data_IF_608978131708
#
_entry.id   IF_608978131708
#
_cell.length_a   1.000
_cell.length_b   1.000
_cell.length_c   1.000
_cell.angle_alpha   90.00
_cell.angle_beta   90.00
_cell.angle_gamma   90.00
#
_symmetry.space_group_name_H-M   'P 1'
#
loop_
_entity.id
_entity.type
_entity.pdbx_description
1 polymer ?
#
# COMPACT_ATOMS: atom_id res chain seq x y z
N UNK A 1 -33.23 40.37 -14.42
CA UNK A 1 -32.33 39.24 -13.97
C UNK A 1 -31.15 39.63 -12.94
N UNK A 2 -30.83 39.86 -12.10
CA UNK A 2 -30.01 40.25 -11.07
C UNK A 2 -28.86 39.56 -11.51
N UNK A 3 -27.95 40.05 -11.71
CA UNK A 3 -26.37 39.80 -11.60
C UNK A 3 -26.16 39.03 -10.76
N UNK A 4 -25.50 37.51 -10.82
CA UNK A 4 -24.91 36.82 -9.92
C UNK A 4 -24.22 37.17 -9.09
N UNK A 5 -23.47 37.50 -8.06
CA UNK A 5 -22.44 38.00 -7.49
C UNK A 5 -21.22 36.77 -7.86
N UNK A 6 -20.01 37.23 -8.21
CA UNK A 6 -18.81 36.28 -8.22
C UNK A 6 -18.77 35.35 -7.36
N UNK A 7 -18.45 34.36 -7.06
CA UNK A 7 -17.43 33.36 -5.93
C UNK A 7 -16.99 34.59 -5.30
N UNK A 8 -16.90 34.24 -4.12
CA UNK A 8 -15.58 34.98 -3.12
C UNK A 8 -14.20 34.45 -3.99
N UNK A 9 -13.13 35.16 -4.52
CA UNK A 9 -12.18 34.70 -4.54
C UNK A 9 -11.55 33.89 -3.45
N UNK A 10 -10.81 32.34 -3.78
CA UNK A 10 -10.70 31.27 -3.36
C UNK A 10 -9.26 32.52 -2.81
N UNK A 11 -8.42 32.30 -1.54
CA UNK A 11 -7.39 32.52 -1.08
C UNK A 11 -6.42 31.86 -1.89
N UNK A 12 -5.11 32.60 -2.50
CA UNK A 12 -4.06 31.84 -3.26
C UNK A 12 -3.22 30.69 -2.26
N UNK A 13 -2.87 31.24 -1.52
CA UNK A 13 -2.29 30.06 -0.72
C UNK A 13 -3.03 29.06 -0.24
N UNK A 14 -4.58 28.78 -0.13
CA UNK A 14 -4.95 27.69 0.00
C UNK A 14 -5.23 26.63 -1.29
N UNK A 15 -5.19 27.46 -2.05
CA UNK A 15 -5.09 26.72 -3.79
C UNK A 15 -3.76 25.85 -3.85
N UNK A 16 -2.60 27.03 -3.63
CA UNK A 16 -1.11 26.45 -3.27
C UNK A 16 -0.91 25.45 -2.44
N UNK A 17 -1.48 25.21 -1.09
CA UNK A 17 -1.15 23.87 -0.37
C UNK A 17 -1.93 22.86 -0.76
N UNK A 18 -3.23 23.12 -0.99
CA UNK A 18 -3.83 21.72 -2.28
C UNK A 18 -3.18 21.32 -3.30
N UNK A 19 -2.44 22.08 -4.26
CA UNK A 19 -1.85 21.68 -5.15
C UNK A 19 -0.37 20.88 -4.45
N UNK A 20 0.14 21.30 -3.90
CA UNK A 20 1.64 21.03 -3.19
C UNK A 20 0.94 19.22 -2.17
N UNK A 21 -0.26 19.64 -1.59
CA UNK A 21 -0.39 18.45 -1.26
C UNK A 21 -0.71 17.10 -1.90
N UNK A 22 -1.68 17.48 -3.00
CA UNK A 22 -1.81 16.57 -4.02
C UNK A 22 -0.24 15.83 -4.75
N UNK A 23 0.83 16.72 -4.87
CA UNK A 23 2.02 16.44 -5.50
C UNK A 23 2.95 15.07 -4.73
N UNK A 24 2.48 15.46 -3.49
CA UNK A 24 3.41 14.98 -2.79
C UNK A 24 2.68 13.36 -2.66
N UNK A 25 1.64 13.58 -2.60
CA UNK A 25 0.47 12.23 -2.39
C UNK A 25 1.23 11.86 -4.17
N UNK A 26 1.36 12.36 -4.76
CA UNK A 26 1.49 11.34 -6.61
C UNK A 26 3.14 10.89 -6.39
N UNK A 27 3.95 11.69 -5.76
CA UNK A 27 5.46 11.89 -5.34
C UNK A 27 5.18 10.39 -4.73
N UNK A 28 4.72 10.47 -3.67
CA UNK A 28 5.13 9.08 -2.50
C UNK A 28 4.20 7.49 -3.03
N UNK A 29 3.02 7.85 -3.67
CA UNK A 29 2.64 6.57 -4.59
C UNK A 29 3.59 6.08 -5.58
N UNK A 30 3.64 7.46 -6.50
CA UNK A 30 5.17 6.83 -7.80
C UNK A 30 5.83 6.22 -7.63
N UNK A 31 6.68 6.39 -5.97
CA UNK A 31 8.10 6.21 -5.47
C UNK A 31 7.35 4.83 -5.49
N UNK A 32 6.63 4.06 -4.27
CA UNK A 32 6.07 3.38 -4.22
C UNK A 32 5.58 1.82 -5.20
N UNK A 33 4.95 2.34 -5.94
CA UNK A 33 4.93 1.50 -7.38
C UNK A 33 5.90 1.38 -8.12
N UNK A 34 6.75 2.01 -8.71
CA UNK A 34 7.76 1.62 -9.02
C UNK A 34 9.10 0.91 -8.87
N UNK A 35 8.77 1.06 -7.37
CA UNK A 35 10.10 0.19 -6.24
C UNK A 35 8.77 -1.46 -6.63
N UNK A 36 7.75 -1.34 -5.75
CA UNK A 36 6.57 -2.54 -6.39
C UNK A 36 7.28 -3.52 -7.94
N UNK A 37 7.29 -2.56 -8.60
CA UNK A 37 7.75 -3.09 -10.16
C UNK A 37 8.78 -3.85 -9.89
N UNK A 38 10.18 -2.78 -9.18
CA UNK A 38 11.33 -3.59 -9.08
C UNK A 38 11.53 -5.19 -8.23
N UNK A 39 10.88 -4.53 -7.29
CA UNK A 39 10.75 -5.66 -6.74
C UNK A 39 9.86 -6.79 -6.96
N UNK A 40 8.93 -6.82 -7.12
CA UNK A 40 7.80 -8.40 -7.33
C UNK A 40 7.57 -8.83 -8.53
N UNK A 41 7.80 -7.49 -9.64
CA UNK A 41 7.65 -7.84 -10.97
C UNK A 41 8.89 -8.41 -11.75
N UNK A 42 9.78 -7.26 -11.84
CA UNK A 42 11.16 -7.80 -12.45
C UNK A 42 11.91 -8.67 -11.79
N UNK A 43 11.96 -8.66 -10.40
CA UNK A 43 12.97 -9.14 -9.39
C UNK A 43 14.63 -9.09 -9.65
N UNK A 44 14.51 -7.65 -9.74
CA UNK A 44 16.33 -7.58 -9.92
C UNK A 44 17.08 -7.88 -9.27
N UNK A 45 16.99 -7.97 -7.90
CA UNK A 45 17.29 -8.18 -6.36
C UNK A 45 17.13 -9.62 -6.18
N UNK A 46 16.39 -10.27 -7.06
CA UNK A 46 16.44 -12.10 -6.38
C UNK A 46 17.52 -13.03 -6.35
N UNK A 47 19.00 -12.05 -7.21
CA UNK A 47 20.19 -13.14 -7.23
C UNK A 47 20.80 -13.14 -5.92
N UNK A 48 20.66 -12.58 -5.01
CA UNK A 48 21.40 -11.75 -3.92
C UNK A 48 20.04 -11.79 -2.70
N UNK A 49 20.46 -13.13 -1.76
CA UNK A 49 19.19 -12.65 -0.68
C UNK A 49 19.36 -11.44 0.00
N UNK A 50 20.49 -10.92 0.25
CA UNK A 50 21.07 -10.13 1.46
C UNK A 50 20.25 -8.76 0.78
N UNK A 51 20.36 -8.43 -0.75
CA UNK A 51 20.26 -6.99 -1.39
C UNK A 51 18.48 -7.54 -1.58
N UNK A 52 17.90 -8.66 -1.65
CA UNK A 52 16.58 -8.65 -1.43
C UNK A 52 15.87 -8.33 -0.64
N UNK A 53 16.36 -9.05 0.40
CA UNK A 53 15.43 -8.63 2.03
C UNK A 53 15.90 -6.57 1.91
N UNK A 54 16.42 -6.18 1.66
CA UNK A 54 16.97 -4.98 2.02
C UNK A 54 15.87 -3.78 0.79
N UNK A 55 15.69 -4.82 -0.55
CA UNK A 55 14.63 -3.76 -1.61
C UNK A 55 13.68 -3.63 -1.10
N UNK A 56 13.08 -5.45 -0.33
CA UNK A 56 11.67 -5.68 -0.29
C UNK A 56 11.57 -4.30 1.57
N UNK A 57 12.55 -4.41 2.22
CA UNK A 57 12.15 -3.60 3.10
C UNK A 57 12.34 -2.04 3.14
N UNK A 58 12.70 -1.56 1.98
CA UNK A 58 12.61 -0.18 1.40
C UNK A 58 10.88 0.28 0.92
N UNK A 59 10.61 -1.37 0.11
CA UNK A 59 9.74 -1.22 -0.35
C UNK A 59 8.36 -1.31 0.87
N UNK A 60 8.18 -1.68 1.72
CA UNK A 60 7.36 -1.85 2.90
C UNK A 60 7.12 0.01 3.51
N UNK A 61 8.46 0.55 3.72
CA UNK A 61 8.97 1.84 3.99
C UNK A 61 8.46 2.41 2.75
N UNK A 62 8.10 2.86 1.70
CA UNK A 62 7.98 3.74 0.71
C UNK A 62 6.05 3.29 0.85
N UNK A 63 5.58 2.20 0.91
CA UNK A 63 4.02 1.90 1.07
C UNK A 63 4.00 2.43 2.41
N UNK A 64 4.40 2.40 3.49
CA UNK A 64 4.19 2.99 5.11
C UNK A 64 4.13 4.55 4.71
N UNK A 65 5.26 5.23 4.07
CA UNK A 65 5.37 6.88 4.14
C UNK A 65 4.16 7.01 3.21
N UNK A 66 3.62 6.69 1.90
CA UNK A 66 2.38 6.99 0.81
C UNK A 66 1.08 6.42 1.72
N UNK A 67 0.75 5.72 2.26
CA UNK A 67 -0.33 5.58 3.28
C UNK A 67 -0.25 7.04 4.48
N UNK A 68 0.56 7.08 4.72
CA UNK A 68 0.92 8.19 5.66
C UNK A 68 0.69 9.63 5.70
N UNK A 69 0.74 9.73 4.18
CA UNK A 69 0.65 10.93 3.08
C UNK A 69 -0.75 10.89 2.68
N UNK A 70 -1.70 9.76 2.65
CA UNK A 70 -2.73 9.70 2.25
C UNK A 70 -3.24 8.47 2.27
N UNK A 71 -4.35 8.07 3.46
CA UNK A 71 -4.52 6.48 3.97
C UNK A 71 -5.93 6.27 2.73
N UNK A 72 -6.73 6.67 2.49
CA UNK A 72 -8.02 6.38 1.65
C UNK A 72 -7.33 6.24 0.72
N UNK A 73 -5.93 6.57 -0.54
CA UNK A 73 -5.15 6.27 -1.64
C UNK A 73 -4.86 5.06 -1.35
N UNK A 74 -4.51 4.18 -0.31
CA UNK A 74 -4.09 2.94 0.36
C UNK A 74 -5.57 2.01 -0.05
N UNK A 75 -6.42 3.13 1.17
CA UNK A 75 -8.09 1.57 0.64
C UNK A 75 -8.55 1.77 -0.35
N UNK A 76 -8.64 3.18 -1.59
CA UNK A 76 -8.54 2.58 -2.78
C UNK A 76 -7.81 1.24 -3.65
N UNK A 77 -6.64 1.53 -3.26
CA UNK A 77 -5.77 0.62 -4.23
C UNK A 77 -5.98 -1.02 -3.58
N UNK A 78 -5.93 -0.98 -2.21
CA UNK A 78 -6.22 -2.59 -1.82
C UNK A 78 -7.15 -3.26 -1.45
N UNK A 79 -8.49 -2.26 -1.79
CA UNK A 79 -9.60 -2.64 -2.08
C UNK A 79 -10.57 -2.51 -3.22
N UNK A 80 -9.82 -2.15 -3.93
CA UNK A 80 -10.41 -1.30 -4.87
C UNK A 80 -11.76 -1.99 -5.75
N UNK A 81 -11.76 -3.28 -6.06
CA UNK A 81 -13.06 -4.01 -6.36
C UNK A 81 -14.26 -3.30 -6.06
N UNK A 82 -14.39 -3.25 -4.46
CA UNK A 82 -15.75 -2.59 -4.17
C UNK A 82 -15.49 -0.85 -4.49
N UNK A 83 -14.52 -0.44 -4.21
CA UNK A 83 -14.73 0.96 -4.40
C UNK A 83 -15.11 1.68 -5.98
N UNK A 84 -14.66 0.60 -6.81
CA UNK A 84 -14.31 0.95 -8.10
C UNK A 84 -16.05 1.84 -8.72
N UNK A 85 -17.15 -0.16 -7.83
CA UNK A 85 -18.75 0.17 -8.29
C UNK A 85 -19.16 1.52 -7.40
N UNK A 86 -18.50 1.69 -6.73
CA UNK A 86 -18.98 3.27 -5.92
C UNK A 86 -18.15 4.43 -6.62
N UNK A 87 -17.20 4.49 -7.01
CA UNK A 87 -16.27 5.79 -7.67
C UNK A 87 -15.78 5.42 -8.85
N UNK A 88 -16.80 4.94 -10.09
CA UNK A 88 -16.27 5.19 -11.44
C UNK A 88 -15.27 5.93 -11.65
N UNK A 89 -14.43 5.40 -12.69
CA UNK A 89 -13.58 6.63 -13.31
C UNK A 89 -14.49 7.94 -14.29
N UNK A 90 -13.86 8.73 -13.49
CA UNK A 90 -14.62 9.82 -14.24
C UNK A 90 -16.09 10.69 -13.21
N UNK A 91 -15.70 10.00 -11.86
CA UNK A 91 -16.95 10.46 -11.09
C UNK A 91 -16.75 12.01 -10.82
N UNK A 92 -17.85 12.72 -10.77
CA UNK A 92 -17.88 13.67 -10.47
C UNK A 92 -17.48 14.36 -8.95
N UNK A 93 -16.64 15.04 -8.75
CA UNK A 93 -16.38 15.50 -7.48
C UNK A 93 -16.65 16.68 -7.10
N UNK A 94 -16.74 16.88 -5.93
CA UNK A 94 -17.46 18.65 -5.81
C UNK A 94 -16.71 19.37 -6.30
N UNK A 95 -16.46 20.67 -5.56
CA UNK A 95 -15.46 21.98 -5.92
C UNK A 95 -14.95 21.70 -3.86
N UNK A 96 -13.63 21.89 -4.57
CA UNK A 96 -12.83 22.02 -2.93
C UNK A 96 -13.84 23.20 -1.73
N UNK A 97 -13.87 24.17 -2.60
CA UNK A 97 -14.47 25.17 -1.76
C UNK A 97 -15.88 24.43 -1.32
N UNK A 98 -16.19 23.70 -1.83
CA UNK A 98 -18.04 22.82 -1.01
C UNK A 98 -17.75 21.72 -0.33
N UNK A 99 -16.48 21.58 -0.11
CA UNK A 99 -16.33 20.54 0.58
C UNK A 99 -15.05 20.79 2.15
N UNK A 100 -16.01 19.74 2.77
CA UNK A 100 -15.18 20.06 4.44
C UNK A 100 -14.00 19.82 4.54
N UNK A 101 -12.77 20.37 4.89
CA UNK A 101 -11.89 20.19 5.39
C UNK A 101 -11.29 19.00 6.01
N UNK A 102 -12.44 17.95 6.60
CA UNK A 102 -11.87 17.18 7.22
C UNK A 102 -11.90 15.80 5.58
N UNK A 103 -12.46 16.01 4.69
CA UNK A 103 -13.15 15.38 3.14
C UNK A 103 -11.88 15.51 2.55
N UNK A 104 -10.93 16.67 2.51
CA UNK A 104 -10.08 16.85 1.98
C UNK A 104 -9.18 15.99 1.64
N UNK A 105 -8.64 14.93 2.15
CA UNK A 105 -7.80 14.13 1.67
C UNK A 105 -8.29 12.27 0.64
N UNK A 106 -9.79 12.37 1.29
CA UNK A 106 -10.45 11.60 0.65
C UNK A 106 -11.00 12.08 -0.60
N UNK A 107 -11.24 13.47 -0.70
CA UNK A 107 -11.44 13.84 -2.06
C UNK A 107 -10.30 14.43 -3.31
N UNK A 108 -8.95 14.62 -2.51
CA UNK A 108 -7.69 14.44 -3.03
C UNK A 108 -7.13 12.47 -3.36
N UNK A 109 -7.57 11.83 -2.91
CA UNK A 109 -7.70 10.57 -3.38
C UNK A 109 -7.94 9.94 -4.44
N UNK A 110 -9.51 10.46 -4.25
CA UNK A 110 -10.07 9.83 -5.72
C UNK A 110 -9.88 11.06 -6.68
N UNK A 111 -9.24 11.97 -6.94
CA UNK A 111 -9.00 12.95 -7.59
C UNK A 111 -7.49 12.26 -8.30
N UNK A 112 -6.63 11.84 -7.30
CA UNK A 112 -5.64 10.93 -7.65
C UNK A 112 -5.89 9.40 -8.32
N UNK A 113 -6.95 8.65 -7.64
CA UNK A 113 -7.01 6.91 -8.27
C UNK A 113 -8.33 7.05 -9.35
N UNK A 114 -9.10 8.34 -9.55
CA UNK A 114 -10.07 7.98 -10.70
C UNK A 114 -9.92 8.74 -11.36
N UNK A 115 -9.86 10.27 -11.36
CA UNK A 115 -9.52 11.22 -12.34
C UNK A 115 -8.12 11.59 -13.00
N UNK A 116 -6.89 10.97 -12.46
CA UNK A 116 -5.91 10.36 -12.76
C UNK A 116 -5.51 9.51 -13.47
N UNK A 117 -6.61 8.55 -13.29
CA UNK A 117 -6.78 7.11 -13.45
C UNK A 117 -5.34 6.55 -13.17
N UNK A 118 -4.26 6.85 -11.61
CA UNK A 118 -3.67 6.32 -11.28
C UNK A 118 -3.91 4.70 -10.55
N UNK A 119 -5.65 4.38 -10.14
CA UNK A 119 -5.48 3.20 -9.80
C UNK A 119 -5.60 2.28 -10.91
N UNK A 120 -5.52 2.10 -12.12
CA UNK A 120 -5.29 1.44 -13.24
C UNK A 120 -3.69 1.30 -13.35
N UNK A 121 -3.42 2.18 -13.21
CA UNK A 121 -1.59 1.92 -13.20
C UNK A 121 -1.50 1.09 -12.46
N UNK A 122 -1.68 1.05 -11.35
CA UNK A 122 -1.48 0.15 -10.00
C UNK A 122 -1.98 -1.49 -9.97
N UNK A 123 -3.55 -1.45 -10.81
CA UNK A 123 -4.19 -2.84 -11.11
C UNK A 123 -3.57 -4.08 -12.07
N UNK A 124 -3.14 -2.81 -13.20
CA UNK A 124 -2.49 -3.02 -14.39
C UNK A 124 -0.91 -3.87 -13.83
N UNK A 125 -0.27 -3.43 -13.07
CA UNK A 125 1.19 -3.68 -12.35
C UNK A 125 1.43 -5.75 -12.67
N UNK A 126 0.37 -6.33 -11.51
CA UNK A 126 0.39 -7.38 -11.52
C UNK A 126 -1.05 -7.56 -10.63
N UNK A 127 -1.28 -8.86 -10.83
CA UNK A 127 -2.68 -9.13 -10.12
C UNK A 127 -2.68 -9.69 -8.83
N UNK A 128 -1.51 -10.11 -7.99
CA UNK A 128 -1.75 -9.99 -6.52
C UNK A 128 -0.76 -8.52 -6.02
N UNK A 129 -0.73 -7.21 -6.20
CA UNK A 129 -0.73 -5.82 -6.22
C UNK A 129 -1.72 -5.68 -4.82
N UNK A 130 -3.09 -5.69 -5.36
CA UNK A 130 -3.71 -5.77 -3.66
C UNK A 130 -3.67 -6.46 -2.66
N UNK A 131 -3.45 -7.61 -3.00
CA UNK A 131 -3.10 -8.68 -1.53
C UNK A 131 -1.92 -7.78 -0.90
N UNK A 132 -0.68 -8.00 -1.37
CA UNK A 132 0.40 -7.18 -0.96
C UNK A 132 -0.09 -5.69 -0.71
N UNK A 133 -0.44 -4.67 -0.98
CA UNK A 133 -0.57 -3.45 -0.53
C UNK A 133 -1.43 -3.64 0.66
N UNK A 134 -2.18 -4.85 0.38
CA UNK A 134 -3.42 -4.90 1.76
C UNK A 134 -2.69 -5.21 3.00
N UNK A 135 -1.81 -6.89 3.10
CA UNK A 135 -0.93 -7.29 3.84
C UNK A 135 -0.12 -6.30 4.45
N UNK A 136 0.84 -5.38 3.67
CA UNK A 136 1.76 -4.53 4.08
C UNK A 136 1.53 -3.23 4.60
N UNK A 137 0.40 -2.92 4.22
CA UNK A 137 -0.07 -1.90 5.22
C UNK A 137 -1.29 -1.96 5.97
N UNK A 138 -1.98 -3.01 5.89
CA UNK A 138 -3.54 -3.11 6.29
C UNK A 138 -3.10 -4.14 7.59
N UNK A 139 -2.30 -5.30 7.17
CA UNK A 139 -2.51 -6.69 7.95
C UNK A 139 -1.03 -6.93 9.42
N UNK A 140 0.02 -6.51 8.34
CA UNK A 140 1.66 -6.47 9.16
C UNK A 140 1.81 -4.80 9.70
N UNK A 141 0.74 -5.20 11.26
CA UNK A 141 1.44 -4.19 12.17
C UNK A 141 2.13 -5.17 12.85
N UNK A 142 3.54 -4.69 12.68
CA UNK A 142 4.87 -5.55 13.41
C UNK A 142 4.89 -5.69 14.57
N UNK A 143 4.29 -4.94 15.44
CA UNK A 143 4.02 -4.90 17.02
C UNK A 143 2.66 -5.82 17.73
N UNK A 144 2.17 -6.45 17.07
CA UNK A 144 0.87 -6.82 17.35
C UNK A 144 1.17 -8.60 18.11
N UNK A 145 1.59 -9.08 19.07
CA UNK A 145 2.21 -10.65 19.07
C UNK A 145 1.25 -11.32 18.70
N UNK A 146 1.21 -11.94 17.88
CA UNK A 146 0.25 -12.85 17.24
C UNK A 146 0.13 -14.17 18.48
N UNK A 147 -1.17 -13.76 18.64
CA UNK A 147 -1.88 -14.77 19.83
C UNK A 147 -2.76 -16.09 18.83
N UNK A 148 -2.49 -17.02 19.16
CA UNK A 148 -2.90 -17.67 18.33
C UNK A 148 -4.50 -18.37 18.96
N UNK A 149 -5.32 -18.55 17.48
CA UNK A 149 -6.41 -18.49 18.01
C UNK A 149 -7.42 -16.95 17.72
N UNK A 150 -6.56 -16.10 17.22
CA UNK A 150 -7.26 -14.57 17.55
C UNK A 150 -7.59 -14.66 15.55
N UNK A 151 -9.29 -14.69 15.64
CA UNK A 151 -9.79 -14.31 14.37
C UNK A 151 -9.12 -13.40 13.73
N UNK A 152 -9.19 -13.52 12.43
CA UNK A 152 -8.18 -12.31 11.50
C UNK A 152 -9.01 -11.06 11.89
N UNK A 153 -8.37 -9.84 12.28
CA UNK A 153 -9.30 -8.67 12.37
C UNK A 153 -9.04 -8.21 11.64
N UNK A 154 -10.18 -6.98 10.75
CA UNK A 154 -10.43 -6.43 9.97
C UNK A 154 -9.32 -6.01 9.50
N UNK A 155 -9.09 -5.78 8.17
CA UNK A 155 -7.58 -5.12 8.02
C UNK A 155 -8.45 -3.00 7.90
N UNK A 156 -9.38 -3.04 7.98
CA UNK A 156 -10.04 -1.55 7.91
C UNK A 156 -11.02 -1.51 9.46
N UNK A 157 -10.27 -0.29 9.94
CA UNK A 157 -11.00 0.27 11.77
C UNK A 157 -12.24 0.31 11.29
N UNK A 158 -13.30 0.35 12.28
CA UNK A 158 -14.21 1.15 12.24
C UNK A 158 -14.94 1.93 11.19
N UNK A 159 -15.69 2.12 10.90
CA UNK A 159 -15.09 4.09 10.72
C UNK A 159 -16.62 4.54 11.84
N UNK A 160 -16.39 5.71 12.15
CA UNK A 160 -16.91 7.01 13.43
C UNK A 160 -18.77 6.55 12.64
N UNK A 161 -19.67 6.46 13.49
CA UNK A 161 -20.80 6.58 13.42
C UNK A 161 -21.26 7.70 12.00
N UNK A 162 -22.57 7.49 11.62
CA UNK A 162 -22.61 8.56 10.78
C UNK A 162 -23.09 9.53 11.18
N UNK A 163 -22.77 10.82 10.96
CA UNK A 163 -23.17 12.24 11.66
C UNK A 163 -24.48 12.79 10.67
N UNK A 164 -25.66 13.27 11.52
CA UNK A 164 -26.60 14.07 10.81
C UNK A 164 -25.86 15.29 9.88
N UNK A 165 -26.22 15.30 8.24
CA UNK A 165 -25.57 16.55 7.40
C UNK A 165 -23.94 15.78 7.03
N UNK A 166 -23.78 14.59 7.23
CA UNK A 166 -22.78 14.18 6.33
C UNK A 166 -22.34 14.77 5.27
N UNK A 167 -21.11 14.86 4.35
CA UNK A 167 -21.06 15.09 2.94
C UNK A 167 -21.26 13.71 2.25
N UNK A 168 -22.37 13.44 0.92
CA UNK A 168 -22.49 12.41 0.01
C UNK A 168 -21.51 11.89 -0.25
N UNK A 169 -20.09 12.33 -0.64
CA UNK A 169 -18.90 11.67 -0.54
C UNK A 169 -18.74 10.72 0.39
N UNK A 170 -18.42 11.12 1.86
CA UNK A 170 -18.36 10.18 3.22
C UNK A 170 -19.15 9.30 3.04
N UNK A 171 -20.20 9.75 3.08
CA UNK A 171 -21.53 8.22 2.87
C UNK A 171 -21.61 7.49 1.66
N UNK A 172 -20.80 7.68 0.97
CA UNK A 172 -20.44 6.93 -0.20
C UNK A 172 -18.92 5.93 0.01
N UNK A 173 -18.77 6.81 0.70
CA UNK A 173 -17.14 5.83 0.92
C UNK A 173 -17.30 4.98 2.44
N UNK A 174 -18.26 5.55 3.30
CA UNK A 174 -18.84 4.55 3.83
C UNK A 174 -19.20 2.86 3.41
N UNK A 175 -19.92 3.13 2.80
CA UNK A 175 -20.65 1.95 1.70
C UNK A 175 -19.82 1.07 1.05
N UNK A 176 -18.77 1.88 -0.10
CA UNK A 176 -18.02 0.97 -0.50
C UNK A 176 -16.89 0.30 0.65
N UNK A 177 -16.78 0.94 1.72
CA UNK A 177 -15.89 0.39 3.06
C UNK A 177 -16.62 -1.03 3.50
N UNK A 178 -17.80 -0.37 3.40
CA UNK A 178 -18.58 -1.76 3.94
C UNK A 178 -18.64 -3.24 3.39
N UNK A 179 -18.80 -2.74 1.65
CA UNK A 179 -18.57 -3.99 0.67
C UNK A 179 -17.12 -4.81 0.26
N UNK A 180 -16.27 -3.26 0.72
CA UNK A 180 -14.90 -4.06 0.71
C UNK A 180 -14.66 -4.88 2.18
N UNK A 181 -15.13 -4.82 2.86
CA UNK A 181 -15.19 -6.10 4.63
C UNK A 181 -15.89 -6.69 4.03
N UNK A 182 -17.04 -6.72 3.66
CA UNK A 182 -17.62 -7.85 2.93
C UNK A 182 -16.88 -9.03 2.19
N UNK A 183 -16.47 -8.19 0.84
CA UNK A 183 -15.62 -9.13 -0.36
C UNK A 183 -14.61 -9.81 0.19
N UNK A 184 -13.85 -9.05 1.24
CA UNK A 184 -12.78 -9.69 2.40
C UNK A 184 -12.78 -10.76 2.75
N UNK A 185 -14.20 -10.55 3.76
CA UNK A 185 -14.55 -11.64 4.48
C UNK A 185 -14.96 -12.76 3.42
N UNK A 186 -15.46 -12.79 2.63
CA UNK A 186 -15.65 -13.70 1.24
C UNK A 186 -14.48 -14.37 0.87
N UNK A 187 -13.15 -13.27 0.80
CA UNK A 187 -12.16 -14.04 0.28
C UNK A 187 -11.56 -15.05 1.27
N UNK A 188 -11.28 -14.95 2.19
CA UNK A 188 -10.64 -15.27 3.75
C UNK A 188 -11.59 -16.79 3.88
N UNK A 189 -13.02 -16.54 3.71
CA UNK A 189 -13.45 -17.53 3.63
C UNK A 189 -13.72 -18.85 2.66
N UNK A 190 -12.99 -18.22 1.55
CA UNK A 190 -12.69 -18.65 0.05
C UNK A 190 -11.60 -19.73 0.19
N UNK A 191 -10.38 -18.93 0.75
CA UNK A 191 -9.18 -19.23 0.83
C UNK A 191 -9.09 -20.70 1.69
N UNK A 192 -9.52 -20.24 3.34
CA UNK A 192 -10.00 -21.65 3.82
C UNK A 192 -10.50 -23.28 3.41
N UNK A 193 -11.17 -23.03 1.79
CA UNK A 193 -11.34 -24.08 1.41
C UNK A 193 -10.77 -25.04 0.87
N UNK A 194 -9.52 -25.10 0.76
CA UNK A 194 -8.33 -25.60 0.11
C UNK A 194 -7.00 -25.93 0.37
N UNK A 195 -7.53 -27.84 0.75
CA UNK A 195 -6.55 -28.76 1.07
C UNK A 195 -5.59 -28.55 2.17
N UNK A 196 -5.81 -28.85 3.42
CA UNK A 196 -4.96 -29.61 3.98
C UNK A 196 -5.97 -30.89 4.49
N UNK A 197 -6.39 -32.13 3.87
CA UNK A 197 -7.05 -33.08 4.13
C UNK A 197 -5.73 -34.12 3.31
N UNK A 198 -5.44 -35.06 4.25
CA UNK A 198 -5.20 -36.10 3.77
C UNK A 198 -3.43 -36.79 3.42
N UNK A 199 -2.57 -37.07 4.71
CA UNK A 199 -1.86 -38.38 4.91
C UNK A 199 -1.55 -38.55 5.91
N UNK A 200 -2.32 -39.28 6.63
CA UNK A 200 -2.43 -40.26 7.68
C UNK A 200 -1.29 -41.40 7.19
N UNK A 201 0.17 -41.29 8.04
CA UNK A 201 0.73 -42.32 7.85
C UNK A 201 1.38 -42.15 9.44
N UNK A 202 0.93 -43.37 9.69
CA UNK A 202 1.39 -44.31 10.57
C UNK A 202 2.94 -44.92 9.94
N UNK A 203 4.08 -44.96 11.06
CA UNK A 203 5.11 -45.19 10.39
C UNK A 203 6.15 -45.07 12.08
N UNK A 204 6.45 -46.12 12.51
CA UNK A 204 6.71 -46.48 13.37
C UNK A 204 8.13 -47.12 13.65
N UNK A 205 9.04 -46.49 14.29
CA UNK A 205 10.36 -47.17 14.61
C UNK A 205 11.61 -46.35 14.20
N UNK A 206 12.72 -46.19 14.98
CA UNK A 206 14.02 -46.29 14.58
C UNK A 206 15.11 -45.45 15.66
N UNK A 207 15.42 -46.23 16.31
CA UNK A 207 16.66 -45.72 17.47
C UNK A 207 17.71 -45.98 16.38
N UNK A 208 19.08 -44.89 16.85
CA UNK A 208 20.64 -45.27 16.53
C UNK A 208 21.22 -44.09 15.82
N UNK A 209 21.42 -42.95 16.44
CA UNK A 209 23.02 -43.25 17.13
C UNK A 209 23.86 -42.18 15.76
N UNK A 210 24.58 -41.04 16.62
CA UNK A 210 25.88 -40.69 16.22
C UNK A 210 26.31 -40.70 14.65
N UNK A 211 26.57 -39.51 14.86
CA UNK A 211 28.12 -38.88 14.18
C UNK A 211 28.50 -37.59 13.89
N UNK A 212 29.73 -36.90 14.74
CA UNK A 212 30.70 -35.92 14.24
C UNK A 212 31.04 -36.07 13.59
N UNK A 213 31.91 -35.69 12.66
CA UNK A 213 32.93 -34.85 12.92
C UNK A 213 32.63 -33.06 11.77
N UNK A 214 33.30 -32.06 12.81
CA UNK A 214 34.91 -31.53 12.49
C UNK A 214 35.40 -31.38 11.03
N UNK A 215 35.20 -29.91 10.90
CA UNK A 215 36.09 -29.61 10.16
C UNK A 215 36.52 -28.00 10.13
N UNK A 216 37.71 -27.67 10.09
CA UNK A 216 38.58 -26.82 10.71
C UNK A 216 38.39 -25.37 9.20
N UNK A 217 37.92 -24.30 10.11
CA UNK A 217 38.68 -23.08 8.75
C UNK A 217 38.95 -21.91 9.58
N UNK A 218 40.13 -22.03 9.02
CA UNK A 218 41.04 -21.06 8.95
C UNK A 218 41.10 -19.66 8.97
N UNK A 219 41.42 -19.03 9.54
CA UNK A 219 41.14 -17.43 9.55
C UNK A 219 42.15 -16.44 9.55
N UNK A 220 43.40 -16.60 8.47
CA UNK A 220 43.98 -16.11 7.71
C UNK A 220 44.28 -15.31 6.32
N UNK A 221 44.28 -13.65 6.54
CA UNK A 221 44.71 -12.62 6.25
C UNK A 221 44.08 -12.60 4.66
N UNK A 222 43.63 -10.91 4.74
CA UNK A 222 44.40 -10.16 3.81
C UNK A 222 43.22 -8.95 3.67
N UNK A 223 43.93 -7.78 4.29
CA UNK A 223 43.75 -6.55 4.18
C UNK A 223 43.78 -6.03 2.78
N UNK A 224 43.32 -4.32 2.85
CA UNK A 224 43.80 -3.29 2.20
C UNK A 224 43.49 -3.03 0.69
N UNK A 225 42.78 -1.97 0.35
CA UNK A 225 42.73 -1.42 -0.86
C UNK A 225 41.18 -0.25 -0.41
N UNK A 226 41.85 1.03 -0.02
CA UNK A 226 42.37 1.51 -0.61
C UNK A 226 41.77 2.73 -1.76
N UNK A 227 41.31 3.71 -1.92
CA UNK A 227 41.70 5.08 -2.78
C UNK A 227 41.31 5.16 -3.92
N UNK A 228 39.73 5.76 -4.60
CA UNK A 228 40.21 6.49 -5.21
C UNK A 228 39.04 7.49 -5.38
N UNK A 229 39.44 8.92 -5.14
CA UNK A 229 38.86 10.10 -5.39
C UNK A 229 38.84 10.26 -6.91
N UNK A 230 37.55 11.40 -7.20
CA UNK A 230 37.75 11.93 -8.49
C UNK A 230 36.33 11.75 -9.27
N UNK A 231 35.44 12.52 -10.31
CA UNK A 231 35.23 14.21 -10.09
C UNK A 231 34.32 14.58 -10.58
N UNK A 232 33.78 15.59 -9.86
CA UNK A 232 33.20 16.34 -10.60
C UNK A 232 33.33 17.30 -11.84
N UNK A 233 32.54 17.61 -12.57
CA UNK A 233 32.72 18.82 -13.37
C UNK A 233 31.46 18.51 -14.92
N UNK A 234 31.35 19.47 -15.12
CA UNK A 234 30.74 19.89 -16.52
C UNK A 234 30.39 19.47 -17.09
N UNK A 235 29.14 19.26 -18.00
CA UNK A 235 28.82 20.23 -19.14
C UNK A 235 27.35 20.37 -19.58
N UNK A 236 27.12 21.82 -19.47
CA UNK A 236 26.57 22.61 -20.15
C UNK A 236 26.94 22.66 -21.66
N UNK A 237 26.15 22.47 -22.48
CA UNK A 237 26.14 22.67 -23.55
C UNK A 237 24.56 23.24 -24.51
#
# INVERSE_FOLDING_TARGET
VRPKRPPPAEPLADKLGRAASLAATVGCFTRAVLKYIKVNVLGEHRTDPGNAAKEEAQLLTYLREAKAQNSFVAELIAFAPAFESHFPQEVELPLWEDAEPSAWPLREALEYCNRHRQLGVWLDTDEGVRRFVRKAVFEDDDDAPEKPGQEEEPPLRPLPAAVAGESPILSRWRRAREEAMELWAGELSSDGSGDEGMCEGEGEGGEEEASEPDEEVDPEDSEAGSESTGDLEERRG
#
